data_IF_203556447682
#
_entry.id   IF_203556447682
#
_cell.length_a   1.000
_cell.length_b   1.000
_cell.length_c   1.000
_cell.angle_alpha   90.00
_cell.angle_beta   90.00
_cell.angle_gamma   90.00
#
_symmetry.space_group_name_H-M   'P 1'
#
loop_
_entity.id
_entity.type
_entity.pdbx_description
1 polymer ?
#
# COMPACT_ATOMS: atom_id res chain seq x y z
N UNK A 1 25.34 -0.67 7.66
CA UNK A 1 25.06 0.52 7.91
C UNK A 1 24.97 1.46 6.53
N UNK A 2 25.24 0.83 5.50
CA UNK A 2 25.31 1.78 3.69
C UNK A 2 23.57 1.42 3.36
N UNK A 3 23.06 0.36 3.74
CA UNK A 3 21.69 -0.15 2.78
C UNK A 3 20.70 1.49 3.72
N UNK A 4 20.95 1.48 4.99
CA UNK A 4 20.26 2.33 5.78
C UNK A 4 20.45 3.92 5.31
N UNK A 5 21.18 4.07 5.30
CA UNK A 5 21.94 5.70 4.79
C UNK A 5 21.02 5.76 3.15
N UNK A 6 21.43 4.95 2.54
CA UNK A 6 20.09 4.78 0.58
C UNK A 6 18.95 4.91 0.91
N UNK A 7 18.45 3.91 2.08
CA UNK A 7 17.00 3.87 1.99
C UNK A 7 16.75 5.35 2.87
N UNK A 8 17.64 5.80 3.82
CA UNK A 8 16.46 7.05 4.64
C UNK A 8 16.58 8.26 3.22
N UNK A 9 18.00 8.05 2.88
CA UNK A 9 17.78 9.64 1.91
C UNK A 9 16.66 9.48 0.88
N UNK A 10 16.54 7.78 0.31
CA UNK A 10 15.82 7.51 -1.16
C UNK A 10 14.23 7.77 -0.21
N UNK A 11 13.76 7.72 1.11
CA UNK A 11 12.64 7.72 1.22
C UNK A 11 12.39 9.62 2.04
N UNK A 12 13.78 9.94 2.37
CA UNK A 12 13.11 11.52 2.53
C UNK A 12 12.89 12.46 1.44
N UNK A 13 13.66 12.15 0.25
CA UNK A 13 13.42 12.55 -1.19
C UNK A 13 12.03 12.31 -1.56
N UNK A 14 11.32 11.30 -1.17
CA UNK A 14 9.80 10.50 -1.41
C UNK A 14 9.00 11.55 -0.39
N UNK A 15 9.36 11.86 0.60
CA UNK A 15 8.75 12.84 1.54
C UNK A 15 8.05 14.05 1.41
N UNK A 16 9.59 14.36 0.82
CA UNK A 16 9.49 16.12 0.17
C UNK A 16 8.92 16.22 -1.02
N UNK A 17 8.94 15.17 -1.92
CA UNK A 17 8.08 15.43 -3.04
C UNK A 17 6.45 15.29 -2.56
N UNK A 18 6.03 14.36 -1.75
CA UNK A 18 5.01 14.27 -1.49
C UNK A 18 4.18 15.06 -0.22
N UNK A 19 5.49 16.07 -0.01
CA UNK A 19 4.98 17.12 1.22
C UNK A 19 4.49 18.50 0.35
N UNK A 20 5.16 18.07 -0.85
CA UNK A 20 5.13 19.56 -1.81
C UNK A 20 4.08 19.17 -2.72
N UNK A 21 3.65 18.33 -2.83
CA UNK A 21 2.65 17.66 -4.43
C UNK A 21 1.43 17.79 -3.25
N UNK A 22 1.24 17.50 -1.95
CA UNK A 22 0.02 17.49 -1.04
C UNK A 22 -0.15 19.32 -0.89
N UNK A 23 0.60 20.47 -0.56
CA UNK A 23 1.25 21.37 -0.02
C UNK A 23 0.79 22.07 -1.43
N UNK A 24 0.85 22.25 -2.80
CA UNK A 24 0.50 22.63 -3.84
C UNK A 24 -1.04 22.49 -4.22
N UNK A 25 -1.68 20.87 -4.07
CA UNK A 25 -2.64 20.52 -4.09
C UNK A 25 -3.66 21.29 -3.13
N UNK A 26 -3.32 21.92 -1.77
CA UNK A 26 -3.76 22.10 -1.06
C UNK A 26 -4.24 23.59 -1.13
N UNK A 27 -3.26 24.83 -1.62
CA UNK A 27 -3.54 25.65 -1.72
C UNK A 27 -4.53 25.44 -3.30
N UNK A 28 -3.86 24.82 -4.34
CA UNK A 28 -5.28 24.95 -5.56
C UNK A 28 -6.07 24.11 -5.25
N UNK A 29 -6.88 23.51 -4.19
CA UNK A 29 -8.11 23.49 -4.05
C UNK A 29 -8.55 23.28 -2.68
N UNK A 30 -8.02 24.11 -1.86
CA UNK A 30 -8.74 24.27 -0.83
C UNK A 30 -10.25 25.34 -0.66
N UNK A 31 -11.06 24.71 -0.15
CA UNK A 31 -12.49 25.41 -0.38
C UNK A 31 -12.80 25.63 -1.84
N UNK A 32 -12.26 25.36 -2.64
CA UNK A 32 -12.81 25.77 -3.95
C UNK A 32 -13.73 25.01 -4.74
N UNK A 33 -15.06 25.70 -5.02
CA UNK A 33 -15.83 25.31 -5.66
C UNK A 33 -15.79 25.15 -6.95
N UNK A 34 -16.22 23.82 -7.86
CA UNK A 34 -16.46 23.57 -9.21
C UNK A 34 -16.30 24.83 -10.17
N UNK A 35 -17.60 26.11 -9.96
CA UNK A 35 -17.96 27.32 -10.43
C UNK A 35 -16.62 28.05 -10.54
N UNK A 36 -15.89 27.87 -9.21
CA UNK A 36 -14.40 29.20 -8.99
C UNK A 36 -13.55 28.54 -9.54
N UNK A 37 -12.81 27.53 -9.89
CA UNK A 37 -12.49 26.21 -10.56
C UNK A 37 -12.29 26.61 -12.14
N UNK A 38 -13.63 27.00 -12.57
CA UNK A 38 -14.17 26.61 -14.14
C UNK A 38 -13.81 28.42 -14.40
N UNK A 39 -14.20 29.20 -13.79
CA UNK A 39 -13.82 31.17 -13.84
C UNK A 39 -12.17 31.30 -13.67
N UNK A 40 -11.34 30.12 -12.82
CA UNK A 40 -10.00 30.64 -12.87
C UNK A 40 -9.34 29.80 -14.32
N UNK A 41 -10.16 29.14 -14.67
CA UNK A 41 -9.65 28.37 -15.91
C UNK A 41 -9.61 29.40 -17.09
N UNK A 42 -11.44 29.34 -17.71
CA UNK A 42 -12.04 30.72 -18.12
C UNK A 42 -11.26 32.03 -18.74
N UNK A 43 -10.18 32.40 -17.49
CA UNK A 43 -9.86 33.91 -17.40
C UNK A 43 -8.32 33.29 -17.62
N UNK A 44 -7.86 31.97 -17.71
CA UNK A 44 -6.51 31.97 -18.10
C UNK A 44 -6.26 31.50 -19.43
N UNK A 45 -5.06 31.70 -19.75
CA UNK A 45 -4.11 30.84 -21.30
C UNK A 45 -5.17 29.46 -21.44
N UNK A 46 -5.66 28.67 -20.63
CA UNK A 46 -6.06 27.41 -20.56
C UNK A 46 -7.58 27.05 -20.62
N UNK A 47 -8.08 28.43 -20.95
CA UNK A 47 -9.57 28.85 -21.18
C UNK A 47 -10.67 27.43 -21.79
N UNK A 48 -9.65 26.27 -23.42
CA UNK A 48 -10.27 25.21 -23.28
C UNK A 48 -10.73 24.21 -22.62
N UNK A 49 -10.08 24.03 -21.62
CA UNK A 49 -10.04 22.96 -20.29
C UNK A 49 -10.93 23.46 -19.34
N UNK A 50 -11.41 24.87 -19.69
CA UNK A 50 -12.34 25.31 -18.37
C UNK A 50 -13.70 23.92 -18.27
N UNK A 51 -14.03 23.85 -19.68
CA UNK A 51 -15.22 22.42 -19.85
C UNK A 51 -15.09 21.12 -18.72
N UNK A 52 -13.71 21.55 -18.25
CA UNK A 52 -14.13 20.12 -17.84
C UNK A 52 -14.28 20.16 -15.93
N UNK A 53 -14.38 20.89 -15.47
CA UNK A 53 -15.08 22.00 -14.60
C UNK A 53 -16.36 21.97 -14.39
N UNK A 54 -17.69 20.98 -14.03
CA UNK A 54 -18.56 21.23 -14.07
C UNK A 54 -19.43 22.62 -13.25
N UNK A 55 -20.14 23.32 -13.95
CA UNK A 55 -20.59 24.22 -13.38
C UNK A 55 -21.56 24.36 -12.11
N UNK A 56 -21.61 23.80 -10.61
CA UNK A 56 -22.13 23.62 -9.86
C UNK A 56 -21.32 24.01 -8.77
N UNK A 57 -22.01 24.13 -7.75
CA UNK A 57 -21.74 24.53 -6.27
C UNK A 57 -20.80 23.85 -5.42
N UNK A 58 -20.53 22.16 -5.77
CA UNK A 58 -19.96 21.50 -5.45
C UNK A 58 -18.64 21.54 -5.01
N UNK A 59 -17.91 21.00 -3.87
CA UNK A 59 -16.74 20.77 -4.24
C UNK A 59 -16.15 20.02 -5.37
N UNK A 60 -14.60 20.96 -6.12
CA UNK A 60 -13.69 20.21 -6.59
C UNK A 60 -14.08 18.51 -6.24
N UNK A 61 -13.88 17.66 -7.05
CA UNK A 61 -13.50 16.37 -6.87
C UNK A 61 -11.45 16.17 -7.19
N UNK A 62 -11.19 15.82 -6.09
CA UNK A 62 -9.66 15.27 -6.69
C UNK A 62 -9.15 14.20 -7.64
N UNK A 63 -8.95 14.34 -8.92
CA UNK A 63 -8.71 13.57 -9.72
C UNK A 63 -7.69 13.88 -10.25
N UNK A 64 -6.38 12.73 -10.23
CA UNK A 64 -5.41 13.16 -11.80
C UNK A 64 -5.07 13.89 -12.85
N UNK A 65 -6.21 14.02 -13.60
CA UNK A 65 -6.36 14.73 -14.48
C UNK A 65 -6.79 15.83 -14.56
N UNK A 66 -7.89 16.50 -13.37
CA UNK A 66 -8.58 17.51 -12.99
C UNK A 66 -7.40 17.71 -11.87
N UNK A 67 -6.69 17.49 -11.13
CA UNK A 67 -5.42 18.08 -10.81
C UNK A 67 -4.46 18.94 -11.63
N UNK A 68 -4.17 18.10 -12.36
CA UNK A 68 -3.41 18.79 -13.72
C UNK A 68 -3.57 19.70 -14.56
N UNK A 69 -4.89 20.02 -14.68
CA UNK A 69 -5.33 20.93 -15.50
C UNK A 69 -5.71 22.30 -14.46
N UNK A 70 -5.82 22.52 -12.79
CA UNK A 70 -6.19 23.17 -12.24
C UNK A 70 -4.86 24.11 -12.21
N UNK A 71 -3.81 23.47 -11.83
CA UNK A 71 -2.39 24.00 -11.79
C UNK A 71 -1.69 24.51 -12.54
N UNK A 72 -2.23 23.87 -13.91
CA UNK A 72 -1.90 24.30 -15.11
C UNK A 72 -2.89 26.01 -15.23
N UNK A 73 -4.27 26.10 -15.03
CA UNK A 73 -5.04 27.44 -14.73
C UNK A 73 -4.58 28.43 -13.95
N UNK A 74 -3.58 27.99 -12.60
CA UNK A 74 -3.56 28.73 -12.02
C UNK A 74 -2.02 29.23 -11.97
N UNK A 75 -0.76 28.30 -12.06
CA UNK A 75 0.68 29.02 -12.52
C UNK A 75 0.64 28.51 -13.72
N UNK A 76 0.05 27.94 -14.66
CA UNK A 76 0.37 28.50 -16.44
C UNK A 76 0.41 27.08 -17.00
N UNK A 77 0.88 27.06 -18.09
CA UNK A 77 0.64 25.64 -18.65
C UNK A 77 1.92 24.95 -18.60
N UNK A 78 2.87 25.71 -18.18
CA UNK A 78 4.06 24.75 -17.74
C UNK A 78 4.54 23.77 -16.54
N UNK A 79 3.10 24.40 -15.76
CA UNK A 79 2.71 23.68 -14.68
C UNK A 79 2.26 22.26 -14.68
N UNK A 80 1.36 22.11 -16.27
CA UNK A 80 0.48 21.00 -16.43
C UNK A 80 1.36 20.45 -17.43
N UNK A 81 2.75 20.88 -18.37
CA UNK A 81 3.40 19.64 -18.54
C UNK A 81 4.57 19.06 -17.23
N UNK A 82 4.51 20.17 -16.56
CA UNK A 82 5.52 19.43 -15.10
C UNK A 82 4.54 18.28 -14.39
N UNK A 83 3.63 18.49 -14.35
CA UNK A 83 2.79 17.29 -13.76
C UNK A 83 2.80 15.94 -14.33
N UNK A 84 2.08 16.37 -15.69
CA UNK A 84 2.24 15.43 -16.89
C UNK A 84 3.42 14.52 -16.56
N UNK A 85 4.45 15.14 -17.03
CA UNK A 85 6.07 14.54 -16.93
C UNK A 85 5.97 13.66 -15.77
N UNK A 86 5.91 14.11 -14.90
CA UNK A 86 5.73 13.78 -12.66
C UNK A 86 5.15 12.29 -13.19
N UNK A 87 4.12 12.75 -13.56
CA UNK A 87 3.12 10.78 -13.97
C UNK A 87 3.55 10.50 -15.04
N UNK A 88 4.66 10.51 -15.37
CA UNK A 88 4.82 9.70 -16.59
C UNK A 88 5.62 9.13 -16.01
N UNK A 89 6.89 9.73 -15.46
CA UNK A 89 8.08 9.05 -14.86
C UNK A 89 7.46 7.86 -13.48
N UNK A 90 6.48 8.38 -12.61
CA UNK A 90 6.60 7.49 -11.50
C UNK A 90 5.68 5.92 -12.27
N UNK A 91 4.81 6.20 -13.21
CA UNK A 91 4.60 5.43 -14.15
C UNK A 91 5.79 4.41 -14.36
N UNK A 92 6.85 4.69 -14.46
CA UNK A 92 7.90 3.78 -15.71
C UNK A 92 8.72 3.64 -13.83
N UNK A 93 8.62 4.34 -12.98
CA UNK A 93 9.27 3.92 -11.83
C UNK A 93 8.48 2.65 -10.95
N UNK A 94 7.12 2.95 -11.30
CA UNK A 94 6.40 1.63 -10.43
C UNK A 94 6.48 0.46 -11.23
N UNK A 95 6.66 0.87 -13.04
CA UNK A 95 6.84 -0.90 -13.63
C UNK A 95 7.86 -1.48 -13.67
N UNK A 96 9.45 -0.96 -13.02
CA UNK A 96 10.73 -1.52 -12.68
C UNK A 96 10.25 -2.09 -11.43
N UNK A 97 10.06 -1.84 -10.41
CA UNK A 97 9.91 -1.87 -8.91
C UNK A 97 8.93 -3.27 -8.87
N UNK A 98 7.90 -3.38 -10.02
CA UNK A 98 6.82 -4.19 -9.63
C UNK A 98 7.43 -5.23 -10.05
N UNK A 99 8.74 -5.18 -11.40
CA UNK A 99 8.75 -6.25 -11.99
C UNK A 99 9.63 -7.18 -11.48
N UNK A 100 10.36 -6.02 -10.56
CA UNK A 100 11.78 -6.95 -9.37
C UNK A 100 10.80 -7.47 -8.01
N UNK A 101 10.18 -6.75 -7.47
CA UNK A 101 9.74 -7.38 -6.56
C UNK A 101 8.33 -8.74 -7.04
N UNK A 102 8.12 -8.82 -8.01
CA UNK A 102 7.27 -9.82 -8.24
C UNK A 102 8.16 -10.72 -8.97
N UNK A 103 9.54 -10.79 -9.10
CA UNK A 103 10.54 -11.66 -8.93
C UNK A 103 10.67 -12.48 -8.39
N UNK A 104 10.98 -11.30 -7.10
CA UNK A 104 11.56 -12.20 -5.69
C UNK A 104 10.21 -13.06 -5.13
N UNK A 105 8.25 -12.50 -5.56
CA UNK A 105 7.18 -13.40 -4.44
C UNK A 105 7.74 -14.41 -6.07
N UNK A 106 7.56 -14.33 -7.18
CA UNK A 106 7.60 -15.66 -8.22
C UNK A 106 8.52 -16.73 -7.97
N UNK A 107 10.12 -15.98 -7.81
CA UNK A 107 10.94 -17.40 -7.44
C UNK A 107 10.70 -17.81 -5.75
N UNK A 108 10.34 -16.90 -4.96
CA UNK A 108 10.32 -17.51 -3.22
C UNK A 108 9.19 -18.55 -3.73
N UNK A 109 7.86 -18.02 -3.60
CA UNK A 109 6.81 -18.11 -3.04
C UNK A 109 6.16 -19.50 -4.41
N UNK A 110 6.77 -19.34 -5.47
CA UNK A 110 6.13 -20.10 -6.96
C UNK A 110 7.17 -21.27 -6.98
N UNK A 111 8.17 -21.07 -6.82
CA UNK A 111 9.67 -21.85 -7.24
C UNK A 111 9.41 -21.26 -9.34
N UNK A 112 9.13 -20.71 -9.56
CA UNK A 112 8.47 -20.35 -10.83
C UNK A 112 9.84 -19.50 -11.43
N UNK A 113 10.65 -19.97 -12.52
CA UNK A 113 11.41 -19.10 -13.31
C UNK A 113 11.38 -18.54 -14.56
N UNK A 114 10.78 -17.10 -14.72
CA UNK A 114 9.90 -16.68 -15.70
C UNK A 114 11.12 -15.61 -16.38
N UNK A 115 11.10 -15.66 -17.99
CA UNK A 115 11.81 -14.57 -18.52
C UNK A 115 11.14 -13.03 -18.04
N UNK A 116 11.96 -11.91 -18.00
CA UNK A 116 11.99 -10.52 -17.58
C UNK A 116 10.43 -10.38 -18.34
N UNK A 117 10.66 -10.28 -19.43
CA UNK A 117 9.80 -9.89 -20.88
C UNK A 117 8.20 -10.33 -20.33
N UNK A 118 8.27 -11.69 -20.30
CA UNK A 118 6.90 -12.41 -20.25
C UNK A 118 6.43 -11.89 -19.04
N UNK A 119 6.96 -11.89 -17.62
CA UNK A 119 6.46 -11.19 -16.20
C UNK A 119 5.93 -9.89 -16.72
N UNK A 120 6.94 -8.94 -17.45
CA UNK A 120 6.34 -7.86 -17.96
C UNK A 120 5.13 -7.45 -18.44
N UNK A 121 4.98 -8.04 -19.37
CA UNK A 121 4.27 -8.20 -20.47
C UNK A 121 2.61 -8.86 -19.79
N UNK A 122 2.52 -9.53 -19.01
CA UNK A 122 1.65 -10.27 -17.73
C UNK A 122 1.10 -9.49 -17.12
N UNK A 123 2.16 -8.88 -16.43
CA UNK A 123 1.51 -7.52 -15.46
C UNK A 123 1.49 -6.60 -15.89
N UNK A 124 1.50 -6.29 -17.39
CA UNK A 124 1.17 -5.09 -17.76
C UNK A 124 -0.51 -5.30 -18.33
N UNK A 125 -0.35 -6.52 -18.91
CA UNK A 125 -1.74 -6.90 -19.58
C UNK A 125 -2.63 -6.74 -18.77
N UNK A 126 -2.67 -7.53 -17.48
CA UNK A 126 -3.49 -7.85 -16.12
C UNK A 126 -3.90 -6.37 -15.89
N UNK A 127 -2.93 -5.65 -15.64
CA UNK A 127 -3.46 -3.94 -15.27
C UNK A 127 -3.93 -2.72 -16.33
N UNK A 128 -3.43 -3.26 -17.31
CA UNK A 128 -3.95 -2.20 -18.75
C UNK A 128 -5.54 -3.32 -18.90
N UNK A 129 -5.67 -4.47 -19.04
CA UNK A 129 -6.90 -4.97 -19.58
C UNK A 129 -8.29 -4.20 -18.77
N UNK A 130 -8.13 -4.57 -17.36
CA UNK A 130 -9.46 -4.18 -16.96
C UNK A 130 -9.63 -2.60 -17.51
N UNK A 131 -8.67 -1.79 -17.46
CA UNK A 131 -9.13 -0.16 -17.43
C UNK A 131 -9.54 0.01 -18.54
N UNK A 132 -8.66 -0.26 -20.25
CA UNK A 132 -9.06 -0.52 -21.35
C UNK A 132 -10.52 -0.93 -21.36
N UNK A 133 -10.87 -1.68 -20.92
CA UNK A 133 -12.45 -2.63 -20.64
C UNK A 133 -13.35 -1.65 -20.46
N UNK A 134 -13.31 -0.83 -19.44
CA UNK A 134 -13.66 -0.11 -18.59
C UNK A 134 -13.85 0.82 -19.24
N UNK A 135 -12.94 1.58 -19.82
CA UNK A 135 -12.81 2.82 -21.10
C UNK A 135 -13.54 2.79 -22.03
N UNK A 136 -13.78 1.23 -22.76
CA UNK A 136 -14.67 0.85 -23.73
C UNK A 136 -16.15 1.05 -23.83
N UNK A 137 -16.55 0.42 -22.26
CA UNK A 137 -17.32 -0.41 -22.02
C UNK A 137 -18.93 0.38 -21.17
N UNK A 138 -17.45 1.45 -20.16
CA UNK A 138 -18.33 2.34 -19.19
C UNK A 138 -17.88 3.61 -19.53
N UNK A 139 -19.12 4.61 -18.76
CA UNK A 139 -18.65 5.89 -18.54
C UNK A 139 -17.32 6.08 -17.20
N UNK A 140 -16.70 7.40 -17.51
CA UNK A 140 -15.68 7.66 -16.46
C UNK A 140 -15.80 7.29 -15.09
N UNK A 141 -17.28 7.77 -14.64
CA UNK A 141 -17.60 7.18 -13.07
C UNK A 141 -16.99 5.85 -12.83
N UNK A 142 -16.98 4.85 -13.37
CA UNK A 142 -16.75 3.42 -13.01
C UNK A 142 -15.26 3.50 -12.77
N UNK A 143 -14.48 4.56 -13.41
CA UNK A 143 -13.05 4.45 -13.11
C UNK A 143 -12.34 4.65 -11.37
N UNK A 144 -13.62 5.80 -11.10
CA UNK A 144 -13.06 6.17 -9.88
C UNK A 144 -13.42 5.12 -8.46
N UNK A 145 -14.71 3.84 -9.14
CA UNK A 145 -14.90 2.59 -8.05
C UNK A 145 -13.71 1.67 -8.37
N UNK A 146 -13.12 1.60 -9.38
CA UNK A 146 -11.86 0.94 -9.94
C UNK A 146 -10.61 1.23 -9.06
N UNK A 147 -10.60 2.95 -8.72
CA UNK A 147 -9.50 3.06 -8.24
C UNK A 147 -9.81 2.55 -6.28
N UNK A 148 -10.82 2.82 -6.22
CA UNK A 148 -11.31 3.28 -4.75
C UNK A 148 -10.88 1.07 -4.20
N UNK A 149 -11.24 0.28 -4.98
CA UNK A 149 -11.02 -0.91 -5.44
C UNK A 149 -9.80 -1.10 -4.97
N UNK A 150 -9.24 -1.01 -5.79
CA UNK A 150 -7.36 -1.30 -5.57
C UNK A 150 -6.97 -0.57 -4.72
N UNK A 151 -7.12 0.69 -4.01
CA UNK A 151 -7.18 0.48 -2.70
C UNK A 151 -7.29 -0.15 -1.12
N UNK A 152 -8.46 -0.52 -1.18
CA UNK A 152 -9.21 -1.73 -0.52
C UNK A 152 -8.33 -3.12 -0.93
N UNK A 153 -8.29 -3.31 -1.80
CA UNK A 153 -7.32 -4.79 -1.81
C UNK A 153 -5.35 -4.34 -2.05
N UNK A 154 -5.12 -3.46 -1.85
CA UNK A 154 -3.91 -2.71 -1.24
C UNK A 154 -3.99 -2.96 0.39
N UNK A 155 -4.69 -2.16 1.31
CA UNK A 155 -5.00 -2.07 2.49
C UNK A 155 -4.99 -3.64 3.05
N UNK A 156 -5.75 -4.14 2.64
CA UNK A 156 -6.13 -5.69 2.82
C UNK A 156 -4.75 -6.60 2.64
N UNK A 157 -3.70 -6.33 1.86
CA UNK A 157 -2.80 -7.16 1.08
C UNK A 157 -1.32 -6.91 2.33
N UNK A 158 -1.25 -5.36 2.95
CA UNK A 158 -0.12 -4.93 3.50
C UNK A 158 0.04 -5.61 5.15
N UNK A 159 -0.71 -5.95 5.63
CA UNK A 159 -1.00 -7.36 6.95
C UNK A 159 -0.47 -8.71 6.42
N UNK A 160 -0.05 -8.91 5.42
CA UNK A 160 0.23 -9.87 5.04
C UNK A 160 1.85 -10.03 4.80
N UNK A 161 2.04 -8.70 4.12
CA UNK A 161 3.18 -8.04 3.62
C UNK A 161 3.97 -7.86 4.98
N UNK A 162 3.18 -7.46 5.77
CA UNK A 162 4.23 -6.51 6.84
C UNK A 162 4.74 -7.15 8.18
N UNK A 163 2.98 -8.30 8.81
CA UNK A 163 3.27 -8.97 10.10
C UNK A 163 4.39 -10.23 9.73
N UNK A 164 5.05 -10.84 8.83
CA UNK A 164 5.81 -11.94 8.39
C UNK A 164 7.24 -11.05 8.41
N UNK A 165 7.48 -10.09 7.89
CA UNK A 165 8.54 -9.52 8.06
C UNK A 165 9.39 -8.71 9.46
N UNK A 166 7.95 -8.25 10.38
CA UNK A 166 8.00 -7.84 11.71
C UNK A 166 8.87 -9.10 12.33
N UNK A 167 8.03 -10.13 11.79
CA UNK A 167 8.38 -11.40 13.11
C UNK A 167 9.43 -12.10 12.66
N UNK A 168 10.05 -11.86 11.69
CA UNK A 168 11.23 -12.32 11.02
C UNK A 168 12.71 -11.33 11.47
N UNK A 169 12.15 -10.23 11.58
CA UNK A 169 13.14 -9.21 12.13
C UNK A 169 13.60 -9.19 13.81
N UNK A 170 12.60 -9.65 14.22
CA UNK A 170 12.24 -10.01 15.70
C UNK A 170 12.74 -11.37 16.13
N UNK A 171 12.81 -12.00 15.69
CA UNK A 171 13.49 -13.59 15.67
C UNK A 171 14.92 -13.67 16.27
N UNK A 172 15.75 -13.95 17.41
CA UNK A 172 16.95 -14.14 17.39
C UNK A 172 17.06 -15.30 16.82
N UNK A 173 16.60 -16.25 16.58
CA UNK A 173 16.97 -17.33 15.34
C UNK A 173 17.28 -17.20 14.07
N UNK A 174 16.36 -16.51 13.51
CA UNK A 174 16.88 -15.80 12.25
C UNK A 174 17.82 -14.48 11.70
N UNK A 175 17.48 -13.43 12.52
CA UNK A 175 18.33 -12.85 12.98
C UNK A 175 19.84 -12.37 13.64
N UNK A 176 20.34 -13.51 14.52
CA UNK A 176 21.30 -13.66 15.26
C UNK A 176 21.66 -12.62 15.67
N UNK A 177 22.80 -12.13 15.53
CA UNK A 177 23.78 -10.43 15.96
C UNK A 177 23.19 -9.28 16.33
N UNK A 178 22.11 -9.63 14.98
CA UNK A 178 21.39 -8.00 14.41
C UNK A 178 19.97 -8.20 14.58
N UNK A 179 19.79 -8.43 16.16
CA UNK A 179 18.38 -9.23 16.46
C UNK A 179 17.75 -7.54 16.76
N UNK A 180 16.79 -6.83 16.96
CA UNK A 180 16.34 -6.24 17.09
C UNK A 180 15.99 -5.24 18.52
N UNK A 181 16.92 -4.17 18.47
CA UNK A 181 17.42 -3.92 20.13
C UNK A 181 15.58 -3.38 20.48
N UNK A 182 15.62 -2.79 22.11
CA UNK A 182 14.60 -2.51 22.74
C UNK A 182 13.34 -1.70 22.25
N UNK A 183 14.04 -0.56 21.82
CA UNK A 183 13.24 0.69 21.39
C UNK A 183 13.12 -0.08 20.01
N UNK A 184 13.67 -0.55 19.02
CA UNK A 184 13.03 -0.97 17.42
C UNK A 184 12.23 -1.92 17.96
N UNK A 185 12.18 -2.89 18.97
CA UNK A 185 11.02 -4.07 19.14
C UNK A 185 9.67 -2.65 19.83
N UNK A 186 9.50 -1.68 20.15
CA UNK A 186 8.49 -0.90 20.50
C UNK A 186 8.00 -0.52 19.34
N UNK A 187 9.22 0.32 18.20
CA UNK A 187 8.31 1.07 17.25
C UNK A 187 7.81 0.30 16.49
N UNK A 188 8.23 -1.01 15.98
CA UNK A 188 8.00 -1.95 15.16
C UNK A 188 6.80 -2.68 15.92
N UNK A 189 6.18 -2.80 17.41
CA UNK A 189 5.41 -3.17 17.65
C UNK A 189 4.26 -1.85 17.89
N UNK A 190 4.34 -0.98 17.87
CA UNK A 190 3.65 0.36 17.42
C UNK A 190 3.15 0.17 15.90
N UNK A 191 4.06 0.09 15.32
CA UNK A 191 3.63 -0.30 13.88
C UNK A 191 2.39 -1.10 13.64
N UNK A 192 2.90 -2.39 14.20
CA UNK A 192 1.96 -3.88 14.53
C UNK A 192 0.55 -3.61 14.85
N UNK A 193 0.45 -2.80 15.83
CA UNK A 193 -0.88 -1.98 16.51
C UNK A 193 -1.71 -1.02 15.84
N UNK A 194 -1.00 -0.37 15.24
CA UNK A 194 -1.89 0.25 13.86
C UNK A 194 -2.17 -0.09 12.48
N UNK A 195 -1.36 -1.13 12.45
CA UNK A 195 -1.80 -2.02 11.07
C UNK A 195 -3.04 -2.75 11.22
N UNK A 196 -2.82 -3.42 12.31
CA UNK A 196 -4.37 -4.48 13.33
C UNK A 196 -5.37 -3.32 13.20
N UNK A 197 -5.26 -1.95 14.30
CA UNK A 197 -6.31 -0.79 13.77
C UNK A 197 -6.96 -0.77 12.73
N UNK A 198 -6.45 -0.39 11.57
CA UNK A 198 -6.76 0.14 10.33
C UNK A 198 -7.14 -0.88 9.52
N UNK A 199 -6.50 -2.22 9.32
CA UNK A 199 -7.67 -3.20 8.68
C UNK A 199 -8.79 -3.51 9.65
N UNK A 200 -8.88 -3.45 11.22
CA UNK A 200 -10.58 -3.71 12.16
C UNK A 200 -11.46 -3.44 11.40
N UNK A 201 -10.55 -2.19 11.93
CA UNK A 201 -11.89 -0.31 11.23
C UNK A 201 -12.28 -0.91 9.67
N UNK A 202 -11.43 -1.18 8.62
CA UNK A 202 -11.92 -1.61 7.30
C UNK A 202 -12.59 -2.57 6.52
N UNK A 203 -12.46 -3.53 7.51
CA UNK A 203 -12.84 -4.49 7.24
C UNK A 203 -14.58 -4.39 8.03
N UNK A 204 -14.25 -3.84 9.39
CA UNK A 204 -16.01 -3.47 10.11
C UNK A 204 -16.53 -2.42 8.95
N UNK A 205 -16.18 -1.43 8.37
CA UNK A 205 -16.37 -0.65 7.41
C UNK A 205 -17.24 -0.72 6.33
N UNK A 206 -16.33 -1.78 5.65
CA UNK A 206 -17.18 -2.65 4.36
C UNK A 206 -17.90 -3.78 4.48
N UNK A 207 -18.18 -4.26 5.08
CA UNK A 207 -19.33 -5.64 5.59
C UNK A 207 -20.81 -5.19 5.11
N UNK A 208 -21.12 -3.73 5.99
CA UNK A 208 -22.20 -3.26 5.98
C UNK A 208 -22.59 -2.91 4.43
N UNK A 209 -21.46 -2.20 3.66
CA UNK A 209 -21.97 -1.82 2.41
C UNK A 209 -22.26 -2.81 1.07
N UNK A 210 -22.64 -3.90 1.16
CA UNK A 210 -22.78 -5.00 0.52
C UNK A 210 -24.28 -5.08 -0.05
N UNK A 211 -24.18 -4.29 -1.23
CA UNK A 211 -26.18 -4.36 -2.01
C UNK A 211 -27.09 -5.50 -1.98
N UNK A 212 -26.08 -7.19 -2.42
CA UNK A 212 -27.23 -8.12 -2.24
C UNK A 212 -27.01 -9.43 -1.28
N UNK A 213 -28.35 -9.78 -0.69
CA UNK A 213 -27.66 -10.87 0.53
C UNK A 213 -26.75 -12.45 -0.02
N UNK A 214 -27.41 -12.47 -1.25
CA UNK A 214 -26.58 -13.69 -1.97
C UNK A 214 -25.02 -13.86 -1.79
N UNK A 215 -24.43 -12.70 -2.15
CA UNK A 215 -23.21 -12.58 -1.47
C UNK A 215 -22.38 -12.17 -0.46
N UNK A 216 -23.46 -11.68 -0.05
CA UNK A 216 -23.21 -11.71 1.36
C UNK A 216 -22.80 -13.15 2.32
N UNK A 217 -22.74 -14.08 2.38
CA UNK A 217 -21.91 -15.76 2.90
C UNK A 217 -21.00 -15.82 2.45
N UNK A 218 -20.48 -15.31 0.78
CA UNK A 218 -19.37 -15.87 0.63
C UNK A 218 -18.64 -14.14 0.86
N UNK A 219 -19.04 -13.59 1.14
CA UNK A 219 -17.95 -12.42 1.34
C UNK A 219 -17.78 -12.71 2.54
N UNK A 220 -18.88 -12.99 3.67
CA UNK A 220 -18.58 -13.28 5.19
C UNK A 220 -17.29 -14.14 5.32
N UNK A 221 -17.65 -15.51 4.33
CA UNK A 221 -16.20 -16.52 4.57
C UNK A 221 -15.03 -16.08 4.67
N UNK A 222 -15.19 -15.21 3.52
CA UNK A 222 -13.86 -14.85 2.88
C UNK A 222 -13.78 -14.04 4.08
N UNK A 223 -13.76 -12.62 4.75
CA UNK A 223 -13.77 -12.01 5.78
C UNK A 223 -13.47 -12.57 6.97
N UNK A 224 -14.08 -13.85 7.01
CA UNK A 224 -14.10 -14.57 8.79
C UNK A 224 -12.25 -15.30 8.32
N UNK A 225 -12.09 -15.87 7.18
CA UNK A 225 -10.68 -16.54 6.99
C UNK A 225 -9.48 -15.39 6.86
N UNK A 226 -10.11 -14.26 5.77
CA UNK A 226 -8.99 -13.31 6.01
C UNK A 226 -8.62 -12.66 7.77
N UNK A 227 -10.06 -12.65 8.28
CA UNK A 227 -9.60 -12.53 10.46
C UNK A 227 -8.90 -13.25 10.99
N UNK A 228 -9.35 -14.78 10.53
CA UNK A 228 -8.54 -15.68 11.48
C UNK A 228 -7.21 -15.65 10.89
N UNK A 229 -6.66 -15.50 9.73
CA UNK A 229 -5.49 -15.54 9.12
C UNK A 229 -4.40 -14.09 9.76
N UNK A 230 -5.05 -12.73 10.00
CA UNK A 230 -4.36 -11.98 10.35
C UNK A 230 -4.56 -11.95 11.80
N UNK A 231 -5.18 -12.46 12.49
CA UNK A 231 -5.76 -12.89 14.10
C UNK A 231 -3.67 -13.63 14.25
N UNK A 232 -3.93 -14.85 13.51
CA UNK A 232 -2.46 -15.40 13.63
C UNK A 232 -1.39 -14.94 13.56
N UNK A 233 -1.68 -14.23 12.30
CA UNK A 233 -0.27 -13.14 11.99
C UNK A 233 0.45 -12.50 13.31
N UNK A 234 -0.92 -11.87 13.67
CA UNK A 234 -1.19 -10.88 14.66
C UNK A 234 -0.11 -11.73 16.22
N UNK A 235 -0.49 -12.72 16.27
CA UNK A 235 -0.10 -13.40 17.40
C UNK A 235 1.21 -14.41 17.61
N UNK A 236 1.37 -14.74 16.31
CA UNK A 236 2.84 -15.07 15.75
C UNK A 236 3.58 -13.78 16.24
N UNK A 237 3.40 -12.86 15.63
CA UNK A 237 4.22 -11.36 15.89
C UNK A 237 4.44 -10.94 17.28
N UNK A 238 3.11 -10.78 17.54
CA UNK A 238 3.81 -10.92 19.21
C UNK A 238 4.15 -11.97 20.00
N UNK A 239 4.06 -13.01 19.77
CA UNK A 239 5.28 -14.27 20.68
C UNK A 239 6.41 -13.98 20.48
N UNK A 240 6.73 -13.36 19.29
CA UNK A 240 8.35 -13.65 18.68
C UNK A 240 8.73 -11.41 19.45
N UNK A 241 8.04 -10.41 19.47
CA UNK A 241 7.96 -9.63 20.02
C UNK A 241 8.24 -9.76 22.14
N UNK A 242 8.14 -11.03 22.33
CA UNK A 242 8.27 -11.83 23.91
C UNK A 242 7.43 -12.05 24.79
N UNK A 243 6.05 -11.50 24.03
CA UNK A 243 4.88 -11.39 24.84
C UNK A 243 4.90 -13.67 25.56
N UNK A 244 6.04 -13.89 25.98
CA UNK A 244 6.03 -15.28 26.52
C UNK A 244 4.57 -15.56 27.29
N UNK A 245 3.98 -14.75 27.76
CA UNK A 245 2.67 -15.38 28.68
C UNK A 245 1.37 -15.78 27.68
N UNK A 246 1.74 -15.70 26.17
CA UNK A 246 0.98 -16.16 25.21
C UNK A 246 1.60 -17.82 24.16
N UNK A 247 2.72 -18.13 24.80
CA UNK A 247 3.29 -19.17 23.96
C UNK A 247 2.47 -20.87 24.83
N UNK A 248 2.24 -21.55 23.93
CA UNK A 248 2.06 -23.00 24.30
C UNK A 248 3.14 -23.58 23.66
N UNK A 249 4.17 -24.17 24.36
CA UNK A 249 5.05 -24.94 24.52
C UNK A 249 5.57 -25.51 23.59
N UNK A 250 4.84 -26.32 22.45
CA UNK A 250 5.27 -26.50 21.32
C UNK A 250 6.14 -25.01 20.61
N UNK A 251 5.65 -23.70 20.58
CA UNK A 251 5.92 -22.68 20.02
C UNK A 251 7.18 -22.12 20.15
N UNK A 252 7.68 -22.65 21.57
CA UNK A 252 9.11 -22.44 21.59
C UNK A 252 9.95 -22.88 21.13
N UNK A 253 9.76 -24.35 20.61
CA UNK A 253 11.17 -24.87 19.83
C UNK A 253 11.29 -24.10 18.62
N UNK A 254 10.16 -23.78 17.76
CA UNK A 254 10.16 -22.65 16.55
C UNK A 254 10.87 -21.50 16.45
N UNK A 255 10.93 -20.69 17.81
CA UNK A 255 10.83 -19.22 18.24
C UNK A 255 12.50 -19.09 17.98
N UNK A 256 12.96 -20.08 19.47
CA UNK A 256 14.59 -20.07 19.77
C UNK A 256 15.33 -20.80 18.99
N UNK A 257 14.96 -21.82 18.79
CA UNK A 257 16.13 -22.79 18.35
C UNK A 257 16.94 -23.61 18.57
N UNK A 258 16.45 -23.47 20.10
CA UNK A 258 17.42 -24.18 20.76
C UNK A 258 17.11 -25.92 20.88
N UNK A 259 18.43 -26.03 20.64
CA UNK A 259 18.43 -28.12 20.88
C UNK A 259 18.51 -28.51 22.23
N UNK A 260 17.54 -29.08 22.42
CA UNK A 260 17.08 -29.61 23.94
C UNK A 260 18.24 -31.09 23.87
N UNK A 261 19.33 -31.15 23.33
CA UNK A 261 20.30 -31.80 23.73
C UNK A 261 21.62 -31.86 24.11
N UNK A 262 21.70 -30.25 25.05
CA UNK A 262 23.44 -30.24 25.58
C UNK A 262 23.18 -29.96 26.89
N UNK A 263 22.19 -29.78 27.56
CA UNK A 263 22.04 -30.11 29.08
C UNK A 263 21.40 -31.63 29.80
N UNK A 264 21.65 -32.37 29.08
CA UNK A 264 21.53 -33.79 29.63
C UNK A 264 23.33 -34.64 29.75
N UNK A 265 24.15 -33.87 29.47
CA UNK A 265 25.48 -34.17 29.39
C UNK A 265 26.71 -33.88 30.68
N UNK A 266 25.98 -33.36 31.63
CA UNK A 266 26.70 -33.39 33.07
C UNK A 266 25.98 -34.67 33.89
N UNK A 267 26.46 -35.51 34.06
CA UNK A 267 26.55 -36.77 35.00
C UNK A 267 27.18 -37.07 36.18
N UNK A 268 26.33 -36.95 37.25
CA UNK A 268 26.39 -36.98 38.37
C UNK A 268 28.05 -38.10 38.54
N UNK A 269 28.95 -36.65 39.24
CA UNK A 269 30.06 -37.77 40.34
C UNK A 269 30.64 -36.38 41.67
#
# INVERSE_FOLDING_TARGET
MYFLIEAAIALSVSFFINLFVVAVFGQAFYQQTNQAAFNVCANSSLHDYAKIFPRNNRTVDVDIYQGGVILGCIFGPAALYIWAVGILAAGQSSTMTGTYAGQFVMEGFLKLRWPRFARVLLTRSCAILPTVLVAIFRDLRDLSGLNDLLNVLQSLLLPFAVLPILTFTSMPALMQEFANGWLSKAITSSIMALICAINLYFVVSYLPSLPHPAYFSLVALLAVAYLGLTTYLVWTCSIAHGATLLAHSSHQHFLYGLPEEEKKREPSA
#
